data_IF_096392706701
#
_entry.id   IF_096392706701
#
_cell.length_a   1.000
_cell.length_b   1.000
_cell.length_c   1.000
_cell.angle_alpha   90.00
_cell.angle_beta   90.00
_cell.angle_gamma   90.00
#
_symmetry.space_group_name_H-M   'P 1'
#
loop_
_entity.id
_entity.type
_entity.pdbx_description
1 polymer ?
#
# COMPACT_ATOMS: atom_id res chain seq x y z
N UNK A 1 -37.29 -26.47 -58.07
CA UNK A 1 -36.12 -25.06 -57.42
C UNK A 1 -36.56 -24.64 -56.17
N UNK A 2 -37.90 -24.94 -55.05
CA UNK A 2 -38.17 -24.81 -53.88
C UNK A 2 -37.21 -25.22 -52.67
N UNK A 3 -36.60 -26.71 -53.44
CA UNK A 3 -36.13 -27.30 -52.10
C UNK A 3 -34.69 -26.92 -52.14
N UNK A 4 -33.91 -26.01 -53.27
CA UNK A 4 -32.26 -25.55 -52.46
C UNK A 4 -32.89 -24.31 -52.26
N UNK A 5 -34.05 -23.49 -52.23
CA UNK A 5 -33.97 -22.25 -51.64
C UNK A 5 -33.78 -22.58 -49.61
N UNK A 6 -34.89 -23.24 -49.25
CA UNK A 6 -34.72 -23.70 -48.20
C UNK A 6 -33.79 -24.34 -47.07
N UNK A 7 -32.70 -24.96 -48.17
CA UNK A 7 -31.49 -25.29 -47.40
C UNK A 7 -30.55 -23.82 -47.60
N UNK A 8 -30.60 -23.47 -48.46
CA UNK A 8 -29.78 -21.84 -47.99
C UNK A 8 -30.01 -20.85 -47.08
N UNK A 9 -31.50 -21.15 -46.93
CA UNK A 9 -32.10 -20.17 -45.64
C UNK A 9 -31.78 -20.64 -44.23
N UNK A 10 -31.71 -22.03 -44.23
CA UNK A 10 -31.49 -22.69 -43.45
C UNK A 10 -30.24 -22.80 -42.47
N UNK A 11 -29.04 -22.66 -43.62
CA UNK A 11 -27.27 -22.96 -43.20
C UNK A 11 -27.57 -21.39 -43.18
N UNK A 12 -27.78 -20.02 -43.31
CA UNK A 12 -27.70 -18.92 -42.83
C UNK A 12 -28.06 -18.85 -41.13
N UNK A 13 -29.59 -19.32 -41.51
CA UNK A 13 -29.79 -19.68 -39.90
C UNK A 13 -28.98 -19.99 -38.65
N UNK A 14 -28.53 -21.37 -38.98
CA UNK A 14 -27.59 -21.95 -38.37
C UNK A 14 -26.31 -20.86 -38.51
N UNK A 15 -25.59 -20.74 -39.31
CA UNK A 15 -24.40 -19.73 -39.10
C UNK A 15 -24.63 -18.66 -38.06
N UNK A 16 -26.10 -17.98 -37.79
CA UNK A 16 -26.36 -16.60 -37.40
C UNK A 16 -26.10 -17.37 -35.91
N UNK A 17 -27.34 -18.26 -35.96
CA UNK A 17 -27.10 -18.81 -34.19
C UNK A 17 -26.09 -19.21 -33.88
N UNK A 18 -24.93 -19.91 -34.58
CA UNK A 18 -23.78 -20.28 -34.07
C UNK A 18 -22.83 -18.28 -33.98
N UNK A 19 -23.03 -17.77 -34.84
CA UNK A 19 -21.77 -16.63 -33.95
C UNK A 19 -22.98 -15.97 -33.05
N UNK A 20 -24.15 -15.72 -32.89
CA UNK A 20 -24.42 -16.03 -31.87
C UNK A 20 -24.09 -16.42 -30.06
N UNK A 21 -24.28 -17.66 -30.78
CA UNK A 21 -23.38 -18.67 -29.52
C UNK A 21 -22.33 -18.26 -28.94
N UNK A 22 -21.33 -18.09 -30.32
CA UNK A 22 -19.86 -17.92 -30.06
C UNK A 22 -19.97 -16.19 -29.09
N UNK A 23 -20.84 -15.38 -29.55
CA UNK A 23 -20.54 -13.83 -29.17
C UNK A 23 -21.17 -14.00 -27.15
N UNK A 24 -21.92 -14.69 -27.30
CA UNK A 24 -22.91 -15.19 -25.97
C UNK A 24 -21.86 -15.80 -24.69
N UNK A 25 -20.74 -16.87 -25.36
CA UNK A 25 -19.89 -17.01 -24.84
C UNK A 25 -18.82 -16.15 -24.72
N UNK A 26 -18.51 -15.73 -25.58
CA UNK A 26 -16.97 -14.76 -25.34
C UNK A 26 -17.47 -13.92 -24.43
N UNK A 27 -18.77 -13.30 -24.36
CA UNK A 27 -19.20 -12.47 -23.08
C UNK A 27 -19.11 -12.74 -21.64
N UNK A 28 -19.55 -14.28 -21.84
CA UNK A 28 -18.95 -15.04 -20.52
C UNK A 28 -18.02 -14.86 -19.89
N UNK A 29 -17.12 -15.42 -21.04
CA UNK A 29 -15.79 -15.93 -20.89
C UNK A 29 -15.25 -14.62 -19.41
N UNK A 30 -15.70 -13.23 -20.50
CA UNK A 30 -14.90 -11.83 -20.45
C UNK A 30 -15.23 -11.55 -18.90
N UNK A 31 -16.56 -11.90 -18.20
CA UNK A 31 -16.55 -11.45 -17.19
C UNK A 31 -16.00 -12.75 -16.39
N UNK A 32 -16.18 -13.46 -16.76
CA UNK A 32 -15.60 -14.92 -15.56
C UNK A 32 -14.23 -14.54 -15.27
N UNK A 33 -12.80 -13.99 -16.74
CA UNK A 33 -11.83 -13.68 -16.48
C UNK A 33 -11.47 -12.00 -15.70
N UNK A 34 -12.53 -11.09 -15.64
CA UNK A 34 -12.52 -10.25 -14.95
C UNK A 34 -12.45 -10.33 -13.45
N UNK A 35 -13.85 -11.34 -13.30
CA UNK A 35 -14.05 -11.39 -11.71
C UNK A 35 -12.99 -12.40 -11.43
N UNK A 36 -12.44 -13.18 -12.24
CA UNK A 36 -10.85 -13.98 -11.36
C UNK A 36 -10.29 -13.04 -11.15
N UNK A 37 -9.49 -12.13 -11.63
CA UNK A 37 -8.45 -11.04 -12.26
C UNK A 37 -9.28 -10.26 -10.77
N UNK A 38 -9.91 -9.86 -10.75
CA UNK A 38 -10.20 -9.03 -9.35
C UNK A 38 -10.31 -9.86 -8.14
N UNK A 39 -10.65 -10.86 -8.09
CA UNK A 39 -10.56 -11.98 -6.63
C UNK A 39 -9.11 -12.02 -6.66
N UNK A 40 -7.85 -12.27 -7.69
CA UNK A 40 -6.55 -11.99 -7.25
C UNK A 40 -5.73 -11.49 -6.59
N UNK A 41 -6.54 -9.81 -7.55
CA UNK A 41 -6.33 -8.68 -6.93
C UNK A 41 -6.48 -8.21 -5.29
N UNK A 42 -7.70 -8.75 -5.27
CA UNK A 42 -8.52 -8.42 -3.78
C UNK A 42 -7.77 -9.28 -2.02
N UNK A 43 -7.41 -10.57 -3.21
CA UNK A 43 -6.87 -11.35 -2.15
C UNK A 43 -5.27 -10.70 -1.90
N UNK A 44 -4.56 -11.01 -3.29
CA UNK A 44 -3.26 -10.21 -3.05
C UNK A 44 -2.96 -8.61 -2.24
N UNK A 45 -4.50 -8.29 -2.55
CA UNK A 45 -3.79 -6.59 -1.60
C UNK A 45 -4.15 -7.12 -0.15
N UNK A 46 -5.45 -7.87 0.16
CA UNK A 46 -5.47 -7.92 1.37
C UNK A 46 -4.04 -8.73 2.12
N UNK A 47 -3.85 -9.82 1.71
CA UNK A 47 -2.81 -10.16 2.30
C UNK A 47 -1.27 -9.34 1.83
N UNK A 48 -0.80 -8.30 1.59
CA UNK A 48 -0.01 -7.61 1.30
C UNK A 48 -0.23 -6.67 2.07
N UNK A 49 -1.67 -5.88 2.62
CA UNK A 49 -1.93 -5.04 3.78
C UNK A 49 -1.60 -5.27 5.12
N UNK A 50 -1.78 -7.26 4.82
CA UNK A 50 -1.44 -7.62 6.31
C UNK A 50 0.17 -7.83 6.31
N UNK A 51 0.92 -7.80 5.43
CA UNK A 51 2.08 -7.57 5.85
C UNK A 51 3.09 -6.77 6.23
N UNK A 52 2.32 -5.56 5.68
CA UNK A 52 2.17 -4.15 6.18
C UNK A 52 2.84 -4.19 7.46
N UNK A 53 0.94 -4.43 7.98
CA UNK A 53 0.65 -4.31 9.29
C UNK A 53 1.52 -5.08 10.10
N UNK A 54 1.89 -6.64 10.12
CA UNK A 54 2.46 -6.83 10.69
C UNK A 54 3.73 -6.71 10.79
N UNK A 55 4.61 -5.40 9.66
CA UNK A 55 5.73 -5.39 9.86
C UNK A 55 6.04 -4.05 10.47
N UNK A 56 4.78 -3.13 10.71
CA UNK A 56 4.75 -1.83 11.78
C UNK A 56 4.73 -2.31 13.10
N UNK A 57 3.44 -3.78 13.13
CA UNK A 57 3.56 -4.29 14.74
C UNK A 57 5.05 -4.35 14.98
N UNK A 58 5.67 -5.32 14.52
CA UNK A 58 7.32 -6.04 15.06
C UNK A 58 8.01 -4.44 15.12
N UNK A 59 7.87 -3.25 14.86
CA UNK A 59 8.28 -2.29 14.95
C UNK A 59 7.84 -1.13 16.24
N UNK A 60 6.70 -1.42 15.98
CA UNK A 60 5.87 -0.75 17.54
C UNK A 60 6.42 -1.88 18.72
N UNK A 61 6.18 -3.30 18.50
CA UNK A 61 7.16 -3.87 19.77
C UNK A 61 8.31 -3.85 19.87
N UNK A 62 9.67 -3.27 19.19
CA UNK A 62 10.37 -2.89 19.49
C UNK A 62 10.27 -1.95 20.06
N UNK A 63 9.44 -0.49 19.91
CA UNK A 63 9.92 0.69 20.88
C UNK A 63 9.36 0.43 21.96
N UNK A 64 8.38 -0.27 22.19
CA UNK A 64 8.36 -0.76 23.82
C UNK A 64 9.07 -1.56 24.42
N UNK A 65 9.65 -2.43 23.75
CA UNK A 65 10.87 -3.04 24.37
C UNK A 65 12.25 -2.37 24.49
N UNK A 66 11.93 -1.19 23.98
CA UNK A 66 13.30 -0.36 24.33
C UNK A 66 12.85 0.57 25.47
N UNK A 67 11.89 0.82 25.40
CA UNK A 67 10.51 1.73 26.97
C UNK A 67 11.10 0.75 27.88
N UNK A 68 11.16 -0.08 27.80
CA UNK A 68 10.94 -1.09 29.17
C UNK A 68 12.24 -1.62 29.21
N UNK A 69 13.03 -1.24 28.45
CA UNK A 69 14.68 -1.79 28.99
C UNK A 69 15.05 -0.30 29.31
N UNK A 70 14.80 0.92 29.51
CA UNK A 70 15.16 1.80 29.94
C UNK A 70 14.22 2.21 31.35
N UNK A 71 13.81 1.71 31.11
CA UNK A 71 12.32 1.51 32.39
C UNK A 71 13.01 0.75 33.81
N UNK A 72 14.09 -0.52 33.29
CA UNK A 72 14.24 -1.47 34.00
C UNK A 72 15.49 -1.18 34.58
N UNK A 73 16.95 -0.79 33.45
CA UNK A 73 18.04 -0.36 33.44
C UNK A 73 18.63 1.27 33.53
N UNK A 74 17.32 1.78 33.28
CA UNK A 74 17.82 3.77 33.15
C UNK A 74 18.53 3.74 31.84
N UNK A 75 18.87 4.71 32.08
CA UNK A 75 19.35 5.47 30.26
C UNK A 75 21.13 5.54 31.17
N UNK A 76 21.75 4.74 29.88
CA UNK A 76 23.31 4.69 30.20
C UNK A 76 23.41 4.70 28.67
N UNK A 77 24.17 6.13 28.36
CA UNK A 77 24.52 6.39 26.90
C UNK A 77 24.95 5.14 25.55
N UNK A 78 26.19 4.88 26.39
CA UNK A 78 26.85 4.24 25.97
C UNK A 78 26.43 2.21 25.40
N UNK A 79 25.83 2.10 26.54
CA UNK A 79 25.38 0.57 25.95
C UNK A 79 23.90 0.84 25.44
N UNK A 80 23.01 1.93 25.43
CA UNK A 80 21.81 2.51 24.69
C UNK A 80 22.55 2.37 23.25
N UNK A 81 23.70 3.32 22.92
CA UNK A 81 23.90 3.63 21.48
C UNK A 81 24.25 2.24 21.08
N UNK A 82 25.34 1.46 21.66
CA UNK A 82 25.35 -0.10 21.03
C UNK A 82 23.83 -0.94 20.78
N UNK A 83 22.97 -1.02 21.56
CA UNK A 83 22.24 -1.59 21.25
C UNK A 83 21.19 -1.20 20.11
N UNK A 84 21.28 -0.03 19.92
CA UNK A 84 20.25 0.71 18.66
C UNK A 84 21.34 0.28 17.54
N UNK A 85 22.28 0.52 17.62
CA UNK A 85 23.06 0.39 16.22
C UNK A 85 23.18 -1.27 16.05
N UNK A 86 23.01 -2.14 17.08
CA UNK A 86 22.79 -3.54 16.49
C UNK A 86 21.43 -3.53 16.03
N UNK A 87 20.36 -2.83 16.27
CA UNK A 87 18.38 -2.73 16.07
C UNK A 87 18.92 -2.73 14.37
N UNK A 88 19.40 -1.49 14.30
CA UNK A 88 19.47 -0.68 13.05
C UNK A 88 19.93 -1.57 11.44
N UNK A 89 20.77 -2.89 12.33
CA UNK A 89 21.89 -3.60 11.25
C UNK A 89 21.04 -4.57 11.11
N UNK A 90 20.00 -4.61 12.18
CA UNK A 90 19.21 -6.26 12.14
C UNK A 90 18.09 -6.62 11.11
N UNK A 91 17.53 -4.77 11.19
CA UNK A 91 16.47 -4.65 10.23
C UNK A 91 16.42 -3.38 9.23
N UNK A 92 16.69 -3.93 7.70
CA UNK A 92 16.61 -3.12 7.08
C UNK A 92 15.29 -1.80 6.41
N UNK A 93 14.48 -2.19 7.37
CA UNK A 93 13.16 -1.45 7.30
C UNK A 93 13.42 0.11 8.14
N UNK A 94 14.30 -0.18 9.27
CA UNK A 94 14.29 0.68 10.03
C UNK A 94 15.67 1.48 9.54
N UNK A 95 15.41 2.88 9.16
CA UNK A 95 16.36 3.71 8.72
C UNK A 95 17.22 4.55 9.63
N UNK A 96 16.37 4.90 10.69
CA UNK A 96 16.61 5.37 12.20
C UNK A 96 16.47 5.43 13.25
N UNK A 97 17.16 5.35 14.64
CA UNK A 97 16.24 5.22 15.82
C UNK A 97 16.95 6.93 16.23
N UNK A 98 16.35 7.35 16.75
CA UNK A 98 16.50 8.32 17.46
C UNK A 98 15.68 8.41 19.16
N UNK A 99 16.65 8.76 20.28
CA UNK A 99 16.42 9.27 21.63
C UNK A 99 16.55 10.57 22.12
N UNK A 100 15.33 11.12 22.59
CA UNK A 100 15.89 12.53 23.26
C UNK A 100 15.66 12.53 24.44
N UNK A 101 16.66 13.54 24.85
CA UNK A 101 17.35 13.28 26.36
C UNK A 101 17.62 14.56 27.04
N UNK A 102 17.41 15.66 28.09
CA UNK A 102 18.05 17.05 28.56
C UNK A 102 18.22 17.81 27.60
N UNK A 103 16.79 17.92 26.36
CA UNK A 103 16.32 18.42 25.37
C UNK A 103 17.59 18.70 23.99
N UNK A 104 18.32 17.48 24.07
CA UNK A 104 19.26 16.78 22.98
C UNK A 104 18.61 15.14 22.32
N UNK A 105 18.73 15.63 21.31
CA UNK A 105 18.46 14.91 20.74
C UNK A 105 19.62 13.54 19.78
N UNK A 106 19.88 12.60 20.38
CA UNK A 106 20.51 11.91 19.60
C UNK A 106 19.98 10.70 18.35
N UNK A 107 20.23 10.74 16.87
CA UNK A 107 20.08 10.12 15.98
C UNK A 107 21.11 8.94 15.28
N UNK A 108 20.73 7.90 15.71
CA UNK A 108 21.53 6.54 15.21
C UNK A 108 20.61 6.29 14.09
N UNK A 109 22.13 6.14 12.74
CA UNK A 109 21.69 5.69 11.27
C UNK A 109 22.50 4.15 11.19
N UNK A 110 22.98 3.81 9.92
CA UNK A 110 23.20 2.54 9.22
C UNK A 110 24.92 3.39 9.14
N UNK A 111 25.20 4.45 8.98
CA UNK A 111 26.44 5.63 8.97
C UNK A 111 26.91 5.77 10.04
N UNK A 112 25.98 6.08 11.18
CA UNK A 112 26.97 6.31 12.48
C UNK A 112 25.47 7.04 13.43
N UNK A 113 26.17 7.54 14.22
CA UNK A 113 25.58 8.41 15.65
C UNK A 113 25.96 10.25 15.65
N UNK A 114 24.85 10.61 15.40
CA UNK A 114 25.10 11.97 15.00
C UNK A 114 24.34 13.21 16.71
N UNK A 115 24.53 13.72 17.01
CA UNK A 115 23.73 14.25 17.78
C UNK A 115 23.20 16.04 17.57
N UNK A 116 22.29 16.47 17.98
CA UNK A 116 21.42 17.69 17.45
C UNK A 116 20.21 18.12 18.39
N UNK A 117 19.95 19.18 18.49
CA UNK A 117 19.03 19.80 19.15
C UNK A 117 17.65 19.17 19.65
N UNK A 118 16.85 19.48 20.28
CA UNK A 118 15.66 18.33 20.21
C UNK A 118 14.61 19.06 19.00
N UNK A 119 14.47 18.25 17.95
CA UNK A 119 13.43 18.71 16.89
C UNK A 119 12.27 19.09 17.11
N UNK A 120 11.31 20.01 16.31
CA UNK A 120 9.83 19.95 16.36
C UNK A 120 9.37 19.29 17.53
N UNK A 121 8.24 19.51 18.02
CA UNK A 121 6.65 19.54 18.66
C UNK A 121 6.52 17.86 17.54
N UNK A 122 6.46 18.28 16.52
CA UNK A 122 5.67 17.15 15.92
C UNK A 122 5.87 16.07 14.82
N UNK A 123 7.27 15.84 15.44
CA UNK A 123 8.03 14.73 15.20
C UNK A 123 7.72 14.05 16.50
N UNK A 124 7.94 14.96 17.64
CA UNK A 124 7.72 13.62 19.24
C UNK A 124 6.16 13.51 19.46
N UNK A 125 5.35 13.54 18.48
CA UNK A 125 4.08 12.49 18.76
C UNK A 125 3.90 11.11 17.56
N UNK A 126 4.80 10.84 16.91
CA UNK A 126 4.90 10.02 16.25
C UNK A 126 3.98 10.63 15.01
N UNK A 127 3.95 10.01 13.69
CA UNK A 127 3.42 10.04 12.69
C UNK A 127 4.30 10.21 11.53
N UNK A 128 3.31 10.79 9.91
CA UNK A 128 4.39 11.19 8.91
C UNK A 128 5.02 12.86 8.92
N UNK A 129 6.41 12.50 8.67
CA UNK A 129 6.81 13.91 8.26
C UNK A 129 8.11 13.60 6.91
N UNK A 130 8.21 14.71 6.50
CA UNK A 130 9.36 14.96 5.56
C UNK A 130 10.58 15.10 6.20
N UNK A 131 11.81 15.06 5.92
CA UNK A 131 12.85 15.78 5.74
C UNK A 131 13.62 14.94 4.81
N UNK A 132 14.60 15.70 4.15
CA UNK A 132 15.66 15.91 2.70
C UNK A 132 14.44 14.91 1.92
N UNK A 133 13.80 15.45 1.51
CA UNK A 133 12.66 14.60 0.14
C UNK A 133 12.34 13.15 0.29
N UNK A 134 12.44 12.42 1.58
CA UNK A 134 12.12 11.75 1.86
C UNK A 134 11.36 11.77 3.20
N UNK A 135 10.19 10.57 2.97
CA UNK A 135 9.30 10.67 4.05
C UNK A 135 9.25 9.69 5.18
N UNK A 136 9.23 9.55 6.20
CA UNK A 136 9.15 8.80 7.33
C UNK A 136 7.86 9.00 7.87
N UNK A 137 8.06 7.27 8.64
CA UNK A 137 6.60 7.26 9.55
C UNK A 137 7.69 7.16 10.73
N UNK A 138 7.27 7.82 11.88
CA UNK A 138 7.91 7.31 13.40
C UNK A 138 6.99 7.20 13.86
N UNK A 139 7.55 5.76 14.94
CA UNK A 139 6.88 5.25 15.66
C UNK A 139 7.65 5.88 17.13
N UNK A 140 6.76 6.00 17.97
CA UNK A 140 6.98 6.93 19.14
C UNK A 140 6.82 6.41 20.48
N UNK A 141 7.79 6.73 21.11
CA UNK A 141 7.38 6.19 22.69
C UNK A 141 8.12 7.35 23.96
N UNK A 142 7.72 7.27 24.66
CA UNK A 142 8.08 8.16 26.25
C UNK A 142 8.29 7.16 27.24
N UNK A 143 9.36 7.02 27.64
CA UNK A 143 10.27 6.40 29.22
C UNK A 143 10.55 7.26 30.09
N UNK A 144 9.77 8.13 31.44
CA UNK A 144 10.28 9.32 32.14
C UNK A 144 10.65 10.28 30.91
N UNK A 145 11.91 10.64 31.37
CA UNK A 145 12.87 11.60 31.11
C UNK A 145 13.17 11.20 29.42
N UNK A 146 13.34 10.04 28.99
CA UNK A 146 13.56 10.26 27.85
C UNK A 146 12.51 8.81 26.63
N UNK A 147 12.26 10.36 26.05
CA UNK A 147 11.58 9.93 24.26
C UNK A 147 12.27 9.18 23.29
N UNK A 148 12.04 8.12 22.52
CA UNK A 148 12.72 7.44 21.32
C UNK A 148 11.95 7.54 20.48
N UNK A 149 11.75 6.96 19.46
CA UNK A 149 11.37 6.92 17.61
C UNK A 149 11.97 6.49 17.05
N UNK A 150 11.15 5.12 16.52
CA UNK A 150 11.82 4.28 15.33
C UNK A 150 11.23 5.33 13.91
N UNK A 151 12.25 5.87 12.94
CA UNK A 151 11.58 5.99 11.57
C UNK A 151 11.82 4.93 10.66
N UNK A 152 10.81 4.75 10.17
CA UNK A 152 11.04 3.44 8.85
C UNK A 152 10.79 4.51 7.23
N UNK A 153 11.24 4.79 6.56
CA UNK A 153 11.41 5.47 5.18
C UNK A 153 10.89 4.84 4.74
N UNK A 154 9.37 5.39 3.79
CA UNK A 154 8.42 5.08 3.17
C UNK A 154 8.58 4.45 1.78
N UNK A 155 9.98 4.71 1.47
CA UNK A 155 10.52 4.52 0.03
C UNK A 155 10.20 3.12 0.13
N UNK A 156 10.54 2.09 0.98
CA UNK A 156 10.73 0.71 1.59
C UNK A 156 8.78 0.20 1.03
N UNK A 157 8.08 0.76 1.19
CA UNK A 157 6.53 0.73 1.20
C UNK A 157 6.11 0.39 -0.51
N UNK A 158 7.02 0.81 -1.15
CA UNK A 158 6.58 0.56 -2.85
C UNK A 158 7.58 -1.07 -3.00
N UNK A 159 8.15 -1.25 -2.43
CA UNK A 159 8.59 -3.10 -2.46
C UNK A 159 7.08 -3.52 -2.41
N UNK A 160 5.97 -3.60 -1.29
CA UNK A 160 4.95 -4.05 -1.06
C UNK A 160 3.85 -4.19 -2.45
N UNK A 161 4.63 -3.46 -3.43
CA UNK A 161 3.08 -3.16 -4.11
C UNK A 161 3.85 -3.38 -5.46
N UNK A 162 5.02 -2.92 -5.68
CA UNK A 162 6.13 -3.34 -6.80
C UNK A 162 5.49 -4.67 -8.31
N UNK A 163 4.76 -5.57 -7.04
CA UNK A 163 4.73 -6.72 -8.05
C UNK A 163 3.51 -7.17 -7.74
N UNK A 164 2.41 -6.43 -7.43
CA UNK A 164 1.34 -7.25 -6.89
C UNK A 164 0.58 -7.79 -8.04
N UNK A 165 1.12 -7.28 -9.39
CA UNK A 165 0.15 -8.22 -10.50
C UNK A 165 0.55 -8.52 -11.59
N UNK A 166 1.35 -9.72 -12.08
CA UNK A 166 1.89 -9.85 -13.35
C UNK A 166 1.71 -9.30 -14.89
N UNK A 167 0.30 -8.63 -14.85
CA UNK A 167 0.01 -8.16 -16.15
C UNK A 167 0.10 -6.75 -15.67
N UNK A 168 0.28 -5.75 -16.25
CA UNK A 168 0.42 -4.09 -16.16
C UNK A 168 0.37 -2.99 -15.34
N UNK A 169 -0.57 -2.42 -15.01
CA UNK A 169 -0.75 -0.51 -14.73
C UNK A 169 -1.27 -0.68 -13.74
N UNK A 170 -1.14 -1.51 -12.71
CA UNK A 170 -2.49 -1.91 -11.29
C UNK A 170 -1.04 -1.30 -10.54
N UNK A 171 -1.17 -0.16 -9.52
CA UNK A 171 -0.49 0.19 -8.95
C UNK A 171 -1.35 0.29 -7.18
N UNK A 172 -0.47 0.68 -6.02
CA UNK A 172 -1.05 0.64 -4.91
C UNK A 172 -0.17 1.84 -4.35
N UNK A 173 -1.40 2.31 -2.99
CA UNK A 173 -0.74 3.54 -2.35
C UNK A 173 -1.43 3.65 -1.42
N UNK A 174 -0.62 4.90 -0.25
CA UNK A 174 -1.34 4.82 1.16
C UNK A 174 -1.45 6.06 1.58
N UNK A 175 -2.79 6.48 2.23
CA UNK A 175 -3.06 7.47 2.48
C UNK A 175 -3.12 7.99 3.96
N UNK A 176 -3.30 8.49 4.84
CA UNK A 176 -3.49 9.27 5.76
C UNK A 176 -5.19 9.37 6.26
N UNK A 177 -5.36 9.44 7.31
CA UNK A 177 -6.85 9.92 7.81
C UNK A 177 -7.08 11.08 6.67
N UNK A 178 -6.30 12.23 6.84
CA UNK A 178 -6.41 13.19 6.27
C UNK A 178 -6.13 13.50 4.54
N UNK A 179 -6.17 12.43 4.32
CA UNK A 179 -5.94 12.22 2.27
C UNK A 179 -5.08 12.57 2.04
N UNK A 180 -3.82 12.46 2.59
CA UNK A 180 -2.49 12.67 2.28
C UNK A 180 -1.65 11.92 2.13
N UNK A 181 -1.08 11.45 0.73
CA UNK A 181 -0.25 10.14 0.11
C UNK A 181 1.24 10.41 1.17
N UNK A 182 1.20 8.92 1.66
CA UNK A 182 2.28 8.26 2.42
C UNK A 182 3.26 7.71 1.97
N UNK A 183 2.59 6.70 0.85
CA UNK A 183 3.25 6.10 -0.03
C UNK A 183 2.83 6.05 -1.49
N UNK A 184 3.31 5.68 -2.44
CA UNK A 184 3.20 6.31 -3.69
C UNK A 184 4.57 5.45 -4.88
N UNK A 185 4.12 4.95 -5.79
CA UNK A 185 5.67 4.15 -6.77
C UNK A 185 6.20 5.48 -7.36
N UNK A 186 5.10 6.64 -7.68
CA UNK A 186 6.05 7.81 -7.88
C UNK A 186 6.06 9.16 -7.25
N UNK A 187 7.46 9.20 -6.68
CA UNK A 187 7.79 10.41 -5.90
C UNK A 187 7.01 11.83 -5.65
N UNK A 188 7.11 12.16 -6.73
CA UNK A 188 6.12 13.17 -7.30
C UNK A 188 5.12 13.46 -6.31
N UNK A 189 4.22 12.51 -5.61
CA UNK A 189 3.10 12.40 -5.72
C UNK A 189 3.25 12.34 -3.92
N UNK A 190 4.21 12.18 -3.24
CA UNK A 190 3.93 11.98 -1.74
C UNK A 190 3.87 13.04 -1.19
N UNK A 191 3.30 13.46 0.37
CA UNK A 191 2.57 14.89 0.86
C UNK A 191 1.53 15.30 0.02
N UNK A 192 1.59 14.82 -1.19
CA UNK A 192 0.05 15.44 -2.14
C UNK A 192 -1.04 15.06 -1.00
N UNK A 193 -1.98 15.93 -1.57
CA UNK A 193 -3.43 15.85 -0.67
C UNK A 193 -4.30 15.32 -1.88
N UNK A 194 -5.18 14.74 -1.91
CA UNK A 194 -6.00 13.85 -2.97
C UNK A 194 -6.73 15.49 -3.09
N UNK A 195 -7.28 15.54 -4.09
CA UNK A 195 -8.10 16.72 -4.65
C UNK A 195 -9.54 16.35 -4.72
N UNK A 196 -9.76 15.15 -5.01
CA UNK A 196 -11.07 14.67 -5.22
C UNK A 196 -11.54 14.42 -3.72
N UNK A 197 -12.95 15.23 -3.37
CA UNK A 197 -13.59 15.54 -1.73
C UNK A 197 -14.49 13.95 -1.61
N UNK A 198 -15.00 13.34 -2.47
CA UNK A 198 -15.33 12.16 -2.29
C UNK A 198 -14.76 11.14 -2.35
N UNK A 199 -12.97 10.74 -3.08
CA UNK A 199 -11.93 9.80 -2.44
C UNK A 199 -11.66 10.13 -1.39
N UNK A 200 -11.54 11.66 -0.90
CA UNK A 200 -10.92 11.97 0.92
C UNK A 200 -12.64 11.20 1.81
N UNK A 201 -13.74 10.91 1.67
CA UNK A 201 -14.87 10.81 1.95
C UNK A 201 -14.84 9.18 2.18
N UNK A 202 -14.61 8.51 1.26
CA UNK A 202 -14.46 7.01 1.23
C UNK A 202 -13.44 6.82 2.36
N UNK A 203 -11.90 7.35 2.31
CA UNK A 203 -10.78 7.40 3.27
C UNK A 203 -11.35 7.39 4.71
N UNK A 204 -12.19 8.07 4.89
CA UNK A 204 -12.96 8.80 6.40
C UNK A 204 -13.81 7.56 6.71
N UNK A 205 -14.37 6.95 5.75
CA UNK A 205 -15.41 5.45 5.62
C UNK A 205 -14.48 4.51 6.18
N UNK A 206 -13.37 4.44 5.57
CA UNK A 206 -12.63 2.92 5.42
C UNK A 206 -12.00 2.97 6.84
N UNK A 207 -11.68 4.42 7.23
CA UNK A 207 -10.50 4.79 8.97
C UNK A 207 -12.14 4.64 9.62
N UNK A 208 -12.67 5.25 9.60
CA UNK A 208 -13.93 5.58 10.73
C UNK A 208 -14.72 3.98 10.68
N UNK A 209 -15.20 2.74 9.74
CA UNK A 209 -15.54 2.09 10.18
C UNK A 209 -14.82 0.62 10.18
N UNK A 210 -13.52 0.65 9.59
CA UNK A 210 -12.71 -0.24 9.68
C UNK A 210 -13.12 -1.36 8.79
N UNK A 211 -13.59 -1.21 7.69
CA UNK A 211 -14.19 -2.19 6.80
C UNK A 211 -13.55 -1.55 5.14
N UNK A 212 -12.94 -2.84 4.67
CA UNK A 212 -12.67 -2.89 3.21
C UNK A 212 -14.21 -1.95 2.38
N UNK A 213 -13.65 -0.97 1.45
CA UNK A 213 -14.91 -0.50 0.39
C UNK A 213 -13.87 -0.97 -1.05
N UNK A 214 -14.81 -0.75 -2.00
CA UNK A 214 -14.88 -0.89 -3.65
C UNK A 214 -16.13 -0.13 -4.17
N UNK A 215 -14.80 0.50 -4.64
CA UNK A 215 -15.60 1.00 -6.03
C UNK A 215 -15.05 1.48 -7.37
N UNK A 216 -15.43 1.25 -8.27
CA UNK A 216 -15.26 1.74 -9.67
C UNK A 216 -15.33 3.45 -9.54
N UNK A 217 -13.95 3.97 -10.41
CA UNK A 217 -13.60 4.97 -10.55
C UNK A 217 -12.64 5.54 -11.66
N UNK A 218 -12.03 6.66 -11.18
CA UNK A 218 -11.00 7.55 -12.33
C UNK A 218 -9.99 7.61 -11.44
N UNK A 219 -8.60 7.22 -11.96
CA UNK A 219 -7.13 7.40 -11.53
C UNK A 219 -6.77 8.62 -12.09
N UNK A 220 -6.84 9.69 -11.14
CA UNK A 220 -6.02 10.81 -11.27
C UNK A 220 -4.76 11.02 -11.65
N UNK A 221 -3.90 9.56 -11.57
CA UNK A 221 -2.19 9.68 -11.89
C UNK A 221 -2.17 8.83 -13.11
N UNK A 222 -3.34 7.78 -13.54
CA UNK A 222 -3.39 7.08 -15.04
C UNK A 222 -4.03 7.71 -15.67
N UNK A 223 -4.98 8.47 -15.64
CA UNK A 223 -6.10 9.43 -16.15
C UNK A 223 -6.92 8.16 -17.21
N UNK A 224 -7.21 6.83 -16.61
CA UNK A 224 -7.77 6.10 -16.77
C UNK A 224 -9.49 5.35 -15.82
N UNK A 225 -10.25 4.71 -16.27
CA UNK A 225 -11.10 4.11 -15.20
C UNK A 225 -10.54 3.06 -14.50
N UNK A 226 -10.40 3.08 -13.67
CA UNK A 226 -10.22 1.65 -12.57
C UNK A 226 -10.97 1.11 -11.58
N UNK A 227 -10.76 -0.08 -11.08
CA UNK A 227 -11.88 -0.47 -9.63
C UNK A 227 -10.39 -0.14 -8.58
N UNK A 228 -11.11 0.16 -7.39
CA UNK A 228 -10.44 1.12 -6.53
C UNK A 228 -10.95 0.58 -4.93
N UNK A 229 -9.79 -0.08 -4.43
CA UNK A 229 -10.02 -1.33 -3.35
C UNK A 229 -9.19 -0.63 -2.33
N UNK A 230 -9.90 -0.17 -1.07
CA UNK A 230 -9.31 0.83 -0.27
C UNK A 230 -9.60 -0.22 1.42
N UNK A 231 -8.45 -0.76 1.47
CA UNK A 231 -8.12 -1.10 2.74
C UNK A 231 -7.82 -0.34 4.12
N UNK A 232 -8.48 -0.82 5.41
CA UNK A 232 -7.81 0.07 6.46
C UNK A 232 -6.66 -0.72 6.72
N UNK A 233 -5.93 0.63 7.16
CA UNK A 233 -4.78 0.17 7.95
C UNK A 233 -4.61 0.85 9.08
N UNK A 234 -4.18 0.19 10.78
CA UNK A 234 -3.69 1.29 11.68
C UNK A 234 -2.30 0.91 11.76
N UNK A 235 -1.94 1.40 12.25
CA UNK A 235 -0.07 1.51 12.81
C UNK A 235 0.06 2.00 14.08
N UNK A 236 0.17 1.06 15.24
CA UNK A 236 0.41 2.36 16.60
C UNK A 236 -1.06 2.90 16.74
N UNK A 237 -1.37 4.39 16.86
CA UNK A 237 -2.76 4.84 17.40
C UNK A 237 -2.22 5.60 15.83
N UNK A 238 -1.81 5.50 14.40
CA UNK A 238 -1.69 5.63 13.06
C UNK A 238 -2.94 5.27 12.44
N UNK A 239 -4.07 6.49 11.39
CA UNK A 239 -4.48 5.29 11.05
C UNK A 239 -4.75 5.70 9.31
N UNK A 240 -4.52 5.16 8.61
CA UNK A 240 -4.53 4.85 7.17
C UNK A 240 -5.46 3.76 6.38
N UNK A 241 -5.08 4.25 5.16
CA UNK A 241 -5.57 3.58 3.79
C UNK A 241 -4.84 3.17 2.60
N UNK A 242 -4.90 1.65 2.68
CA UNK A 242 -4.29 1.40 1.45
C UNK A 242 -5.25 1.16 0.34
N UNK A 243 -4.90 2.09 -0.91
CA UNK A 243 -5.87 1.64 -1.83
C UNK A 243 -4.59 1.44 -2.80
N UNK A 244 -5.23 0.33 -3.42
CA UNK A 244 -5.08 -0.47 -5.06
C UNK A 244 -6.08 -0.02 -5.63
N UNK A 245 -5.40 0.52 -7.35
CA UNK A 245 -6.15 0.21 -8.10
C UNK A 245 -5.76 -0.54 -9.37
N UNK A 246 -6.88 -1.12 -9.75
CA UNK A 246 -7.16 -1.77 -10.77
C UNK A 246 -7.43 -1.30 -11.87
N UNK A 247 -6.39 -1.67 -12.81
CA UNK A 247 -6.86 -0.87 -14.34
C UNK A 247 -7.84 -1.87 -15.06
N UNK A 248 -9.21 -1.60 -15.45
CA UNK A 248 -10.14 -2.33 -16.14
C UNK A 248 -9.28 -3.01 -17.13
N UNK A 249 -8.84 -4.07 -17.60
CA UNK A 249 -8.24 -4.49 -18.65
C UNK A 249 -9.32 -4.16 -20.27
N UNK A 250 -8.53 -4.01 -21.00
CA UNK A 250 -9.67 -3.64 -22.15
C UNK A 250 -9.45 -5.64 -23.08
N UNK A 251 -10.42 -5.79 -22.98
CA UNK A 251 -11.04 -7.08 -23.80
C UNK A 251 -9.84 -7.61 -24.24
N UNK A 252 -8.34 -7.30 -25.32
CA UNK A 252 -7.94 -7.39 -25.93
C UNK A 252 -6.74 -7.57 -25.56
N UNK A 253 -6.21 -7.03 -24.55
CA UNK A 253 -5.06 -7.16 -23.49
C UNK A 253 -5.31 -8.27 -22.62
N UNK A 254 -6.13 -8.74 -21.94
CA UNK A 254 -6.75 -9.73 -21.00
C UNK A 254 -6.59 -10.93 -21.82
N UNK A 255 -6.77 -10.98 -23.11
CA UNK A 255 -7.09 -11.73 -24.10
C UNK A 255 -5.53 -12.22 -24.64
N UNK A 256 -4.83 -11.15 -24.94
CA UNK A 256 -3.19 -11.92 -25.40
C UNK A 256 -2.69 -12.29 -24.09
N UNK A 257 -2.78 -12.20 -23.08
CA UNK A 257 -2.23 -12.20 -21.61
C UNK A 257 -2.56 -13.83 -21.79
N UNK A 258 -4.09 -14.08 -21.26
CA UNK A 258 -4.48 -15.56 -21.09
C UNK A 258 -4.17 -16.24 -21.93
N UNK A 259 -4.05 -16.36 -23.77
CA UNK A 259 -3.33 -16.91 -24.35
C UNK A 259 -1.43 -17.35 -24.41
N UNK A 260 -0.84 -16.21 -23.48
CA UNK A 260 0.36 -16.43 -23.21
C UNK A 260 0.90 -17.23 -21.93
N UNK A 261 -0.26 -17.43 -20.87
CA UNK A 261 -0.08 -18.28 -20.07
C UNK A 261 -0.59 -19.65 -20.04
N UNK A 262 -1.92 -19.74 -20.92
CA UNK A 262 -2.32 -20.63 -21.27
C UNK A 262 -1.56 -21.97 -22.35
N UNK A 263 -0.39 -21.51 -22.94
CA UNK A 263 0.68 -22.28 -23.46
C UNK A 263 1.34 -22.68 -23.05
N UNK A 264 2.03 -22.44 -21.80
CA UNK A 264 3.33 -23.22 -20.59
C UNK A 264 2.73 -23.67 -20.09
#
# INVERSE_FOLDING_TARGET
>A
MFYKQNGIVAGILLLILFAGAIGLVSVQMDKTVNRMHYSVVEEMGEYRTELIRQDFQKTAELVESMQDYLATRGYQKEQFEELIALLIRQDNKVSRIWFETEGKRTICTDSGIRESEAGPSKERNGGLYAEDSTYYWTLYGRQGEVALGIDIALDHLHAYFSNLLPAGKNYAYILNDSGVIVAHPEEKWLGMRLLDSLERRRVKQVVGENKRIHVTGFSQFLLLPVDKIYYPLTVGTEKCTVVINVVQLDNQEAMADFHRYALW
#
